data_IF_403699345398
#
_entry.id   IF_403699345398
#
_cell.length_a   1.000
_cell.length_b   1.000
_cell.length_c   1.000
_cell.angle_alpha   90.00
_cell.angle_beta   90.00
_cell.angle_gamma   90.00
#
_symmetry.space_group_name_H-M   'P 1'
#
loop_
_entity.id
_entity.type
_entity.pdbx_description
1 polymer ?
#
# COMPACT_ATOMS: atom_id res chain seq x y z
N UNK A 1 -14.98 -15.47 -2.53
CA UNK A 1 -13.71 -15.04 -3.58
C UNK A 1 -12.39 -16.09 -3.82
N UNK A 2 -11.95 -15.90 -4.83
CA UNK A 2 -10.65 -16.73 -4.75
C UNK A 2 -9.30 -16.80 -4.19
N UNK A 3 -9.52 -16.44 -3.25
CA UNK A 3 -8.36 -15.77 -2.38
C UNK A 3 -6.67 -15.51 -2.85
N UNK A 4 -5.96 -15.74 -2.37
CA UNK A 4 -4.46 -15.46 -2.22
C UNK A 4 -4.02 -16.32 -3.38
N UNK A 5 -4.13 -17.59 -4.13
CA UNK A 5 -3.80 -17.76 -5.01
C UNK A 5 -3.96 -17.00 -6.45
N UNK A 6 -5.39 -17.07 -6.59
CA UNK A 6 -6.03 -16.24 -7.51
C UNK A 6 -5.29 -14.99 -7.97
N UNK A 7 -5.52 -14.00 -6.70
CA UNK A 7 -4.81 -12.92 -6.82
C UNK A 7 -3.41 -12.82 -7.61
N UNK A 8 -2.68 -13.77 -7.01
CA UNK A 8 -1.34 -13.80 -7.43
C UNK A 8 -1.51 -14.41 -9.06
N UNK A 9 -2.08 -14.85 -9.41
CA UNK A 9 -2.15 -15.95 -10.74
C UNK A 9 -2.27 -14.61 -11.87
N UNK A 10 -3.25 -13.30 -11.21
CA UNK A 10 -4.03 -12.94 -12.09
C UNK A 10 -2.71 -11.76 -12.48
N UNK A 11 -2.00 -11.10 -11.21
CA UNK A 11 -0.81 -10.63 -11.58
C UNK A 11 0.34 -11.05 -12.09
N UNK A 12 0.44 -12.03 -11.96
CA UNK A 12 1.90 -12.74 -13.11
C UNK A 12 1.57 -12.97 -14.46
N UNK A 13 0.02 -13.42 -14.67
CA UNK A 13 -0.47 -13.24 -16.24
C UNK A 13 -0.40 -11.90 -16.39
N UNK A 14 -0.75 -10.58 -15.84
CA UNK A 14 -0.46 -8.94 -16.44
C UNK A 14 1.25 -8.92 -16.50
N UNK A 15 1.77 -9.25 -15.42
CA UNK A 15 3.44 -8.53 -15.59
C UNK A 15 3.99 -9.27 -17.00
N UNK A 16 3.55 -11.03 -17.20
CA UNK A 16 3.60 -11.52 -18.68
C UNK A 16 3.74 -10.75 -19.64
N UNK A 17 2.81 -10.07 -19.54
CA UNK A 17 2.82 -8.87 -21.11
C UNK A 17 3.56 -7.94 -21.14
N UNK A 18 4.83 -7.24 -19.91
CA UNK A 18 5.62 -6.01 -19.89
C UNK A 18 6.60 -7.18 -19.72
N UNK A 19 7.69 -6.15 -20.63
CA UNK A 19 8.84 -6.24 -20.60
C UNK A 19 10.28 -5.78 -19.56
N UNK A 20 11.09 -6.98 -19.24
CA UNK A 20 12.04 -6.40 -18.21
C UNK A 20 11.27 -7.26 -16.60
N UNK A 21 11.90 -6.36 -15.43
CA UNK A 21 11.57 -6.74 -14.51
C UNK A 21 10.77 -5.48 -13.66
N UNK A 22 9.26 -5.70 -13.80
CA UNK A 22 8.02 -4.75 -13.36
C UNK A 22 8.00 -4.56 -11.58
N UNK A 23 8.11 -3.65 -11.33
CA UNK A 23 7.71 -2.76 -9.92
C UNK A 23 6.14 -2.90 -9.69
N UNK A 24 5.41 -3.18 -8.83
CA UNK A 24 4.23 -3.30 -8.40
C UNK A 24 3.95 -1.93 -7.57
N UNK A 25 2.42 -1.46 -7.91
CA UNK A 25 2.17 -0.44 -6.84
C UNK A 25 0.35 -0.77 -6.55
N UNK A 26 0.67 -0.67 -5.44
CA UNK A 26 -0.55 -1.51 -4.57
C UNK A 26 -1.68 -0.25 -3.76
N UNK A 27 -2.53 0.35 -5.20
CA UNK A 27 -3.37 1.68 -4.71
C UNK A 27 -4.55 1.05 -3.87
N UNK A 28 -4.90 1.08 -2.35
CA UNK A 28 -5.80 0.37 -1.41
C UNK A 28 -6.67 1.91 -1.55
N UNK A 29 -7.29 1.67 -2.33
CA UNK A 29 -9.02 2.66 -2.91
C UNK A 29 -10.23 1.81 -2.28
N UNK A 30 -10.28 1.64 -1.00
CA UNK A 30 -10.95 0.74 -0.25
C UNK A 30 -11.52 1.29 1.19
N UNK A 31 -12.66 1.12 1.30
CA UNK A 31 -12.89 1.21 3.39
C UNK A 31 -11.67 1.07 4.14
N UNK A 32 -11.40 1.59 5.13
CA UNK A 32 -10.44 2.10 6.11
C UNK A 32 -10.58 0.43 6.92
N UNK A 33 -11.78 0.07 6.98
CA UNK A 33 -11.74 -1.75 7.57
C UNK A 33 -11.49 -2.52 6.87
N UNK A 34 -11.23 -2.48 5.97
CA UNK A 34 -10.81 -3.54 4.55
C UNK A 34 -9.63 -3.78 4.26
N UNK A 35 -9.20 -2.08 4.64
CA UNK A 35 -7.48 -2.34 4.63
C UNK A 35 -6.14 -3.25 4.74
N UNK A 36 -6.39 -3.98 5.83
CA UNK A 36 -5.98 -4.62 6.85
C UNK A 36 -5.65 -5.81 5.87
N UNK A 37 -7.05 -5.98 5.80
CA UNK A 37 -7.39 -7.43 5.42
C UNK A 37 -6.75 -7.87 3.77
N UNK A 38 -6.72 -6.53 3.29
CA UNK A 38 -5.97 -6.66 1.56
C UNK A 38 -4.40 -6.65 2.13
N UNK A 39 -3.83 -5.99 2.72
CA UNK A 39 -2.47 -5.92 3.02
C UNK A 39 -2.15 -7.76 3.63
N UNK A 40 -2.90 -8.24 4.47
CA UNK A 40 -2.56 -9.81 4.66
C UNK A 40 -2.57 -10.19 3.60
N UNK A 41 -3.53 -9.99 2.63
CA UNK A 41 -3.80 -11.20 1.27
C UNK A 41 -2.92 -10.76 0.23
N UNK A 42 -1.85 -9.65 0.17
CA UNK A 42 -0.84 -9.40 -0.61
C UNK A 42 0.59 -10.01 -0.09
N UNK A 43 0.50 -10.20 1.01
CA UNK A 43 1.57 -10.77 2.22
C UNK A 43 1.41 -12.49 1.94
N UNK A 44 0.28 -12.84 1.96
CA UNK A 44 -0.14 -14.24 1.70
C UNK A 44 -0.06 -14.57 -0.14
N UNK A 45 -0.10 -13.91 -0.81
CA UNK A 45 -0.36 -14.00 -2.13
C UNK A 45 1.39 -13.43 -2.83
N UNK A 46 2.34 -13.40 -1.91
CA UNK A 46 3.72 -13.42 -2.44
C UNK A 46 4.07 -11.93 -3.50
N UNK A 47 2.97 -10.94 -3.36
CA UNK A 47 3.01 -9.85 -3.97
C UNK A 47 3.73 -8.92 -3.34
N UNK A 48 4.02 -8.83 -2.21
CA UNK A 48 4.97 -7.46 -1.42
C UNK A 48 6.56 -7.25 -2.38
N UNK A 49 7.46 -8.03 -2.45
CA UNK A 49 8.57 -7.86 -2.93
C UNK A 49 8.24 -7.21 -4.49
N UNK A 50 9.41 -6.11 -4.54
CA UNK A 50 9.63 -5.45 -5.67
C UNK A 50 7.70 -4.36 -5.71
N UNK A 51 7.56 -4.33 -4.56
CA UNK A 51 6.06 -3.45 -4.47
C UNK A 51 6.49 -2.10 -3.53
N UNK A 52 5.36 -1.71 -3.83
CA UNK A 52 5.01 -0.29 -3.02
C UNK A 52 3.54 -0.46 -2.27
N UNK A 53 2.88 0.05 -1.62
CA UNK A 53 1.78 0.14 -1.38
C UNK A 53 1.21 1.48 -0.95
N UNK A 54 0.23 2.49 -1.64
CA UNK A 54 -0.27 3.56 -1.25
C UNK A 54 -1.31 3.24 -0.38
N UNK A 55 -1.63 4.32 0.50
CA UNK A 55 -2.40 4.10 1.52
C UNK A 55 -3.15 5.25 1.85
N UNK A 56 -4.59 5.18 1.96
CA UNK A 56 -5.60 6.47 2.40
C UNK A 56 -5.90 6.70 3.57
N UNK A 57 -6.29 8.08 4.08
CA UNK A 57 -6.74 8.08 5.22
C UNK A 57 -8.17 7.82 5.49
N UNK A 58 -8.24 7.96 6.68
CA UNK A 58 -7.60 7.75 8.02
C UNK A 58 -6.77 6.71 8.39
N UNK A 59 -5.53 7.47 8.82
CA UNK A 59 -4.53 6.54 9.79
C UNK A 59 -4.86 6.06 10.88
N UNK A 60 -5.78 5.27 10.76
CA UNK A 60 -6.45 5.73 12.32
C UNK A 60 -7.04 6.66 12.84
N UNK A 61 -8.17 6.55 13.98
CA UNK A 61 -9.20 8.10 13.87
C UNK A 61 -8.68 8.02 15.44
N UNK A 62 -7.56 8.04 16.30
CA UNK A 62 -7.09 8.09 17.36
C UNK A 62 -5.74 7.48 17.51
N UNK A 63 -5.00 7.96 18.59
CA UNK A 63 -3.35 7.93 18.86
C UNK A 63 -3.32 6.44 18.69
N UNK A 64 -3.71 5.34 19.80
CA UNK A 64 -3.60 3.95 19.74
C UNK A 64 -3.97 3.35 18.56
N UNK A 65 -5.22 3.50 17.69
CA UNK A 65 -5.44 2.63 16.56
C UNK A 65 -4.41 3.26 15.59
N UNK A 66 -3.89 4.38 15.40
CA UNK A 66 -2.75 4.62 14.44
C UNK A 66 -1.34 3.78 14.62
N UNK A 67 -1.23 3.78 16.12
CA UNK A 67 0.16 2.96 15.77
C UNK A 67 -0.28 1.78 15.61
N UNK A 68 -1.70 1.00 16.01
CA UNK A 68 -2.14 -0.59 15.80
C UNK A 68 -1.78 -0.43 13.88
N UNK A 69 -2.32 0.36 13.64
CA UNK A 69 -2.02 0.14 12.21
C UNK A 69 -1.38 -0.20 11.50
N UNK A 70 0.25 1.01 12.49
CA UNK A 70 1.71 1.16 11.41
C UNK A 70 2.07 -0.25 12.01
N UNK A 71 1.82 -0.92 13.22
CA UNK A 71 2.36 -2.32 13.76
C UNK A 71 2.36 -3.05 12.82
N UNK A 72 1.07 -3.14 12.11
CA UNK A 72 0.57 -4.47 11.27
C UNK A 72 1.26 -4.09 9.70
N UNK A 73 0.81 -3.04 9.40
CA UNK A 73 1.37 -3.03 8.14
C UNK A 73 2.91 -2.92 8.24
N UNK A 74 3.91 -2.91 8.72
CA UNK A 74 5.13 -3.36 9.32
C UNK A 74 4.97 -5.07 9.75
N UNK A 75 3.89 -5.65 9.54
CA UNK A 75 4.09 -6.84 9.43
C UNK A 75 4.37 -7.40 8.14
N UNK A 76 4.10 -6.93 7.19
CA UNK A 76 4.22 -6.89 5.73
C UNK A 76 4.95 -6.19 5.15
N UNK A 77 5.46 -4.84 5.37
CA UNK A 77 5.92 -4.10 4.50
C UNK A 77 6.92 -3.23 5.28
N UNK A 78 7.83 -2.87 4.74
CA UNK A 78 8.99 -2.21 5.30
C UNK A 78 8.14 -0.79 5.11
N UNK A 79 8.75 -0.22 5.84
CA UNK A 79 8.81 1.36 5.61
C UNK A 79 8.99 1.93 4.48
N UNK A 80 9.83 2.01 3.59
CA UNK A 80 10.00 2.22 2.40
C UNK A 80 9.24 2.06 1.13
N UNK A 81 8.44 0.84 1.90
CA UNK A 81 7.46 0.60 0.63
C UNK A 81 6.05 1.26 1.18
N UNK A 82 5.62 1.89 1.70
CA UNK A 82 4.90 2.86 2.39
C UNK A 82 4.27 4.22 2.34
N UNK A 83 3.52 4.48 1.12
CA UNK A 83 3.23 5.52 0.86
C UNK A 83 1.62 6.04 1.79
N UNK A 84 2.33 7.11 2.19
CA UNK A 84 0.25 7.54 3.19
C UNK A 84 0.23 8.74 2.40
N UNK A 85 -0.79 8.74 1.96
CA UNK A 85 -1.21 10.04 1.46
C UNK A 85 -2.30 11.03 1.68
N UNK A 86 -1.40 11.97 2.16
CA UNK A 86 -2.17 13.14 2.46
C UNK A 86 -1.93 14.43 1.48
N UNK A 87 -3.00 14.53 0.54
CA UNK A 87 -3.33 15.13 -0.37
C UNK A 87 -3.03 16.94 -0.20
N UNK A 88 -2.92 17.47 0.66
CA UNK A 88 -2.35 19.23 0.79
C UNK A 88 -1.02 18.51 0.94
N UNK A 89 -0.24 17.82 0.91
CA UNK A 89 1.20 17.56 0.93
C UNK A 89 1.70 17.65 -0.60
N UNK A 90 0.46 17.32 -1.47
CA UNK A 90 0.84 17.79 -3.16
C UNK A 90 0.39 18.95 -3.54
N UNK A 91 -0.25 19.83 -2.58
CA UNK A 91 -0.20 21.52 -3.11
C UNK A 91 0.55 22.65 -3.35
N UNK A 92 0.79 23.00 -3.96
CA UNK A 92 2.20 23.88 -4.25
C UNK A 92 2.91 24.59 -2.96
N UNK A 93 2.24 25.02 -2.75
CA UNK A 93 2.34 25.89 -1.42
C UNK A 93 2.79 25.05 -0.12
N UNK A 94 2.23 24.08 -0.45
CA UNK A 94 3.22 23.20 0.86
C UNK A 94 4.38 22.92 0.53
N UNK A 95 4.61 22.57 -0.46
CA UNK A 95 6.15 22.26 -1.21
C UNK A 95 6.72 23.21 -0.80
N UNK A 96 6.36 24.39 -1.33
CA UNK A 96 6.96 25.67 -0.70
C UNK A 96 8.07 26.21 0.21
N UNK A 97 7.03 25.80 1.57
CA UNK A 97 7.79 25.53 2.77
C UNK A 97 9.13 24.95 2.98
N UNK A 98 9.71 23.96 1.96
CA UNK A 98 10.66 22.88 2.27
C UNK A 98 12.05 24.04 1.11
N UNK A 99 11.29 24.61 0.35
CA UNK A 99 12.01 25.39 -0.63
C UNK A 99 12.91 26.82 0.40
N UNK A 100 12.60 27.61 1.25
CA UNK A 100 12.78 28.34 2.07
C UNK A 100 13.01 28.10 3.18
#
# INVERSE_FOLDING_TARGET
SRGAPALRAAVERAEGTLEGEPQRLHYLSVPPSAALSIVRLLGEAGLVERSRIIMEKPFGTDLHSAVSLNAKLHEVFDERQIFRIDHFLGKEPAQNILAF
#
